data_IF_315204650619
#
_entry.id   IF_315204650619
#
_cell.length_a   1.000
_cell.length_b   1.000
_cell.length_c   1.000
_cell.angle_alpha   90.00
_cell.angle_beta   90.00
_cell.angle_gamma   90.00
#
_symmetry.space_group_name_H-M   'P 1'
#
loop_
_entity.id
_entity.type
_entity.pdbx_description
1 polymer ?
#
# COMPACT_ATOMS: atom_id res chain seq x y z
N UNK A 1 34.62 -22.31 -30.57
CA UNK A 1 33.41 -20.77 -30.16
C UNK A 1 32.18 -21.89 -29.32
N UNK A 2 31.80 -22.60 -29.70
CA UNK A 2 30.98 -22.98 -28.49
C UNK A 2 31.19 -23.14 -26.71
N UNK A 3 32.46 -23.31 -26.67
CA UNK A 3 32.51 -23.12 -25.23
C UNK A 3 32.69 -21.93 -24.46
N UNK A 4 32.99 -21.09 -25.13
CA UNK A 4 33.23 -19.18 -24.75
C UNK A 4 31.86 -18.64 -24.65
N UNK A 5 30.52 -19.04 -25.49
CA UNK A 5 29.36 -18.73 -25.46
C UNK A 5 28.79 -19.26 -24.04
N UNK A 6 29.17 -20.86 -23.45
CA UNK A 6 28.70 -21.53 -22.09
C UNK A 6 29.43 -20.48 -20.99
N UNK A 7 30.22 -20.36 -20.94
CA UNK A 7 30.98 -19.65 -19.92
C UNK A 7 30.13 -18.23 -19.59
N UNK A 8 30.44 -17.53 -20.70
CA UNK A 8 29.54 -15.94 -20.68
C UNK A 8 28.06 -16.35 -20.40
N UNK A 9 27.51 -17.05 -20.83
CA UNK A 9 25.83 -17.51 -20.02
C UNK A 9 25.77 -18.01 -18.76
N UNK A 10 26.98 -18.81 -18.20
CA UNK A 10 26.79 -18.87 -16.72
C UNK A 10 27.48 -17.80 -15.90
N UNK A 11 28.40 -17.36 -16.25
CA UNK A 11 28.45 -15.88 -15.77
C UNK A 11 27.24 -14.91 -15.29
N UNK A 12 26.72 -14.12 -16.86
CA UNK A 12 25.54 -13.80 -16.43
C UNK A 12 24.61 -14.38 -15.53
N UNK A 13 24.16 -15.66 -15.64
CA UNK A 13 23.09 -16.34 -14.71
C UNK A 13 23.35 -16.33 -13.51
N UNK A 14 24.64 -16.45 -12.97
CA UNK A 14 24.75 -16.27 -11.46
C UNK A 14 24.94 -14.20 -11.22
N UNK A 15 25.43 -14.09 -12.28
CA UNK A 15 24.81 -12.08 -11.77
C UNK A 15 23.61 -12.34 -11.41
N UNK A 16 22.80 -12.91 -12.57
CA UNK A 16 21.25 -12.58 -12.23
C UNK A 16 20.53 -13.56 -11.22
N UNK A 17 21.37 -14.24 -10.43
CA UNK A 17 20.71 -14.87 -9.27
C UNK A 17 21.03 -14.30 -8.11
N UNK A 18 22.21 -13.56 -7.97
CA UNK A 18 22.42 -12.81 -6.90
C UNK A 18 21.67 -11.07 -7.11
N UNK A 19 21.49 -10.74 -7.78
CA UNK A 19 20.88 -9.53 -8.57
C UNK A 19 19.67 -9.40 -8.28
N UNK A 20 18.39 -10.59 -8.31
CA UNK A 20 17.04 -10.77 -8.64
C UNK A 20 16.61 -10.01 -6.73
N UNK A 21 17.23 -10.95 -5.74
CA UNK A 21 16.48 -10.80 -4.61
C UNK A 21 16.82 -9.50 -3.93
N UNK A 22 18.24 -9.10 -4.40
CA UNK A 22 18.28 -7.39 -3.52
C UNK A 22 17.54 -6.44 -4.58
N UNK A 23 17.38 -6.39 -5.59
CA UNK A 23 15.83 -5.47 -6.74
C UNK A 23 14.66 -5.85 -6.19
N UNK A 24 14.41 -7.14 -5.90
CA UNK A 24 12.95 -7.32 -4.61
C UNK A 24 13.15 -6.88 -3.62
N UNK A 25 14.16 -6.74 -2.53
CA UNK A 25 13.96 -6.09 -1.30
C UNK A 25 14.01 -4.93 -1.56
N UNK A 26 15.06 -4.46 -2.39
CA UNK A 26 14.86 -2.78 -2.52
C UNK A 26 13.64 -2.23 -3.04
N UNK A 27 13.00 -2.70 -3.89
CA UNK A 27 11.82 -2.48 -3.99
C UNK A 27 10.61 -2.16 -3.43
N UNK A 28 10.78 -3.77 -2.43
CA UNK A 28 9.61 -3.95 -1.23
C UNK A 28 9.93 -3.10 -0.17
N UNK A 29 11.13 -2.50 -0.41
CA UNK A 29 11.52 -1.33 1.18
C UNK A 29 11.20 -0.16 0.22
N UNK A 30 11.12 0.29 -0.79
CA UNK A 30 10.63 1.31 -1.35
C UNK A 30 9.40 1.35 -1.12
N UNK A 31 8.36 0.17 -1.44
CA UNK A 31 7.06 0.10 -1.16
C UNK A 31 6.56 0.54 0.05
N UNK A 32 7.67 -0.41 1.22
CA UNK A 32 7.07 0.16 2.48
C UNK A 32 6.99 1.51 3.00
N UNK A 33 7.95 2.38 2.63
CA UNK A 33 9.09 3.24 2.93
C UNK A 33 7.38 4.13 2.22
N UNK A 34 7.01 4.27 1.15
CA UNK A 34 5.86 4.83 1.05
C UNK A 34 4.70 4.98 1.75
N UNK A 35 4.73 3.62 2.29
CA UNK A 35 3.03 3.73 3.57
C UNK A 35 3.29 4.35 4.06
N UNK A 36 4.17 5.46 4.96
CA UNK A 36 4.13 6.32 5.55
C UNK A 36 3.80 7.68 5.39
N UNK A 37 3.66 7.92 4.14
CA UNK A 37 3.69 8.97 3.45
C UNK A 37 1.95 9.09 3.02
N UNK A 38 1.67 8.29 3.21
CA UNK A 38 -0.47 8.74 3.25
C UNK A 38 -1.00 8.77 4.61
N UNK A 39 0.06 9.24 5.63
CA UNK A 39 -0.28 9.43 6.82
C UNK A 39 -1.35 9.01 7.74
N UNK A 40 -1.53 9.07 9.29
CA UNK A 40 -2.43 8.47 9.99
C UNK A 40 -3.66 9.40 9.70
N UNK A 41 -3.95 10.46 9.34
CA UNK A 41 -5.02 11.43 9.03
C UNK A 41 -4.78 11.80 8.00
N UNK A 42 -6.36 12.62 7.40
CA UNK A 42 -6.34 13.32 5.93
C UNK A 42 -7.48 14.27 6.62
N UNK A 43 -6.60 15.89 5.98
CA UNK A 43 -7.97 16.78 6.05
C UNK A 43 -8.44 16.54 5.43
N UNK A 44 -9.65 16.87 5.72
CA UNK A 44 -11.10 17.25 5.33
C UNK A 44 -11.58 18.29 4.45
N UNK A 45 -11.62 18.21 3.25
CA UNK A 45 -11.83 19.57 2.09
C UNK A 45 -12.70 20.18 2.35
N UNK A 46 -13.51 20.07 3.28
CA UNK A 46 -14.90 21.07 3.94
C UNK A 46 -14.16 21.89 4.96
N UNK A 47 -14.21 21.15 6.33
CA UNK A 47 -13.78 21.95 7.07
C UNK A 47 -12.55 21.88 7.89
N UNK A 48 -11.69 21.54 7.27
CA UNK A 48 -10.10 21.39 7.40
C UNK A 48 -9.89 20.45 9.37
N UNK A 49 -10.44 19.66 9.27
CA UNK A 49 -10.41 18.95 10.78
C UNK A 49 -9.56 17.98 9.72
N UNK A 50 -8.86 17.61 10.30
CA UNK A 50 -8.27 15.88 10.33
C UNK A 50 -9.28 14.89 10.44
N UNK A 51 -9.28 13.82 9.74
CA UNK A 51 -9.91 13.08 10.08
C UNK A 51 -8.93 11.77 10.24
N UNK A 52 -9.14 11.00 11.34
CA UNK A 52 -7.94 9.93 11.92
C UNK A 52 -8.27 8.54 10.26
N UNK A 53 -7.36 7.96 10.12
CA UNK A 53 -7.28 6.98 9.00
C UNK A 53 -7.15 6.04 10.26
N UNK A 54 -5.96 5.63 10.88
CA UNK A 54 -5.79 4.81 12.08
C UNK A 54 -7.10 4.69 13.45
N UNK A 55 -7.83 3.34 13.87
CA UNK A 55 -7.92 3.23 14.40
C UNK A 55 -9.02 1.77 14.54
N UNK A 56 -9.83 1.72 14.95
CA UNK A 56 -11.16 0.53 14.94
C UNK A 56 -12.32 0.72 14.09
N UNK A 57 -12.12 0.15 12.98
CA UNK A 57 -13.35 0.49 12.41
C UNK A 57 -14.37 -1.12 11.89
N UNK A 58 -15.22 -0.81 11.52
CA UNK A 58 -16.13 -2.14 11.04
C UNK A 58 -16.58 -1.79 9.44
N UNK A 59 -16.04 -3.09 8.86
CA UNK A 59 -16.80 -3.54 7.14
C UNK A 59 -18.32 -3.15 6.93
N UNK A 60 -18.46 -2.98 6.11
CA UNK A 60 -19.66 -3.22 5.45
C UNK A 60 -20.40 -4.50 5.64
N UNK A 61 -19.59 -5.82 5.69
CA UNK A 61 -19.91 -7.39 6.20
C UNK A 61 -19.80 -7.43 7.20
N UNK A 62 -19.55 -6.57 8.52
CA UNK A 62 -19.71 -6.71 9.64
C UNK A 62 -18.40 -6.78 10.23
N UNK A 63 -17.56 -7.05 9.78
CA UNK A 63 -16.13 -7.15 10.38
C UNK A 63 -15.17 -5.99 11.22
N UNK A 64 -14.91 -6.41 12.20
CA UNK A 64 -13.99 -4.97 12.87
C UNK A 64 -12.53 -5.42 12.54
N UNK A 65 -11.97 -4.28 12.57
CA UNK A 65 -10.39 -4.71 12.40
C UNK A 65 -9.66 -3.39 13.07
N UNK A 66 -8.79 -3.37 14.09
CA UNK A 66 -7.98 -2.06 13.91
C UNK A 66 -7.02 -2.21 12.90
N UNK A 67 -6.89 -0.74 12.29
CA UNK A 67 -5.56 -0.04 11.34
C UNK A 67 -5.92 1.06 10.70
N UNK A 68 -5.62 1.11 9.55
CA UNK A 68 -5.50 2.05 8.44
C UNK A 68 -7.37 1.87 7.83
N UNK A 69 -8.20 3.06 7.85
CA UNK A 69 -9.59 3.07 7.44
C UNK A 69 -9.84 2.33 5.87
N UNK A 70 -8.54 2.81 4.70
CA UNK A 70 -9.23 2.00 3.94
C UNK A 70 -8.15 1.00 3.50
N UNK A 71 -7.89 0.03 4.31
CA UNK A 71 -7.10 -1.09 4.75
C UNK A 71 -8.46 -2.18 3.55
N UNK A 72 -7.75 -3.27 3.05
CA UNK A 72 -8.58 -3.86 2.50
C UNK A 72 -9.11 -5.33 3.73
N UNK A 73 -10.15 -5.21 4.07
CA UNK A 73 -11.01 -5.97 4.73
C UNK A 73 -10.30 -7.31 4.26
N UNK A 74 -10.20 -8.09 5.57
CA UNK A 74 -9.62 -9.86 5.22
C UNK A 74 -10.69 -10.26 5.35
N UNK A 75 -12.05 -10.49 5.26
CA UNK A 75 -12.66 -11.28 5.16
C UNK A 75 -13.57 -11.11 3.89
N UNK A 76 -13.77 -10.00 3.55
CA UNK A 76 -14.75 -9.69 1.84
C UNK A 76 -14.04 -9.11 1.25
N UNK A 77 -12.77 -8.90 1.44
CA UNK A 77 -12.11 -7.93 0.68
C UNK A 77 -11.66 -6.59 0.03
N UNK A 78 -13.26 -6.04 0.58
CA UNK A 78 -13.77 -4.70 0.09
C UNK A 78 -12.84 -3.73 0.39
N UNK A 79 -12.80 -2.40 0.04
CA UNK A 79 -11.96 -1.72 0.36
C UNK A 79 -12.90 -0.01 0.34
N UNK A 80 -12.71 0.95 1.06
CA UNK A 80 -14.08 1.92 1.54
C UNK A 80 -13.22 2.89 0.55
N UNK A 81 -14.59 3.01 -0.86
CA UNK A 81 -13.71 4.43 -1.62
C UNK A 81 -14.48 5.86 -0.28
N UNK A 82 -14.61 5.77 0.18
CA UNK A 82 -14.68 7.47 0.85
C UNK A 82 -15.27 7.18 2.71
N UNK A 83 -14.38 8.17 2.95
CA UNK A 83 -14.36 8.57 4.95
C UNK A 83 -15.41 9.59 5.11
N UNK A 84 -16.13 9.58 5.89
CA UNK A 84 -17.01 10.65 6.79
C UNK A 84 -16.30 11.43 7.79
N UNK A 85 -16.25 12.63 8.00
CA UNK A 85 -15.45 13.68 8.78
C UNK A 85 -16.43 14.17 9.86
N UNK A 86 -16.16 13.27 11.17
CA UNK A 86 -16.79 13.35 12.34
C UNK A 86 -17.56 14.40 12.78
N UNK A 87 -16.93 16.09 12.04
CA UNK A 87 -17.10 17.12 12.55
C UNK A 87 -18.03 17.95 11.79
N UNK A 88 -18.33 17.50 10.55
CA UNK A 88 -19.01 17.88 8.95
C UNK A 88 -20.23 17.84 8.51
N UNK A 89 -19.62 16.01 8.51
CA UNK A 89 -20.20 14.99 7.89
C UNK A 89 -19.86 14.78 6.41
N UNK A 90 -18.73 15.63 5.68
CA UNK A 90 -18.68 15.65 4.54
C UNK A 90 -17.41 14.30 4.21
N UNK A 91 -17.95 13.79 3.11
CA UNK A 91 -17.11 12.56 2.87
C UNK A 91 -15.78 12.62 2.21
N UNK A 92 -14.91 12.05 2.53
CA UNK A 92 -13.10 12.12 1.81
C UNK A 92 -12.96 11.21 0.64
N UNK A 93 -12.76 11.19 0.04
CA UNK A 93 -12.38 10.02 -1.19
C UNK A 93 -10.97 9.27 -0.88
N UNK A 94 -10.77 8.26 -0.91
CA UNK A 94 -9.77 7.32 -0.76
C UNK A 94 -8.55 7.72 -1.65
N UNK A 95 -7.83 8.20 -1.68
CA UNK A 95 -6.47 8.67 -2.75
C UNK A 95 -5.58 7.38 -2.57
N UNK A 96 -5.94 6.15 -2.58
CA UNK A 96 -5.48 5.09 -3.52
C UNK A 96 -6.08 4.63 -4.62
N UNK A 97 -7.85 4.86 -4.67
CA UNK A 97 -8.56 4.69 -5.73
C UNK A 97 -8.74 5.69 -6.78
N UNK A 98 -8.51 6.66 -6.60
CA UNK A 98 -8.88 8.03 -6.85
C UNK A 98 -7.69 9.56 -7.07
N UNK A 99 -6.61 8.37 -6.94
CA UNK A 99 -5.19 9.41 -6.93
C UNK A 99 -4.72 8.98 -8.40
#
# INVERSE_FOLDING_TARGET
>A
MRALHLSLAIGKALVWLFSLPIIFAVNAVKLWAVHPMMGDAVPCRTCGTEIALLGLWQCPCGYNFYGWYFSRCEVCGEIPPFIDCPQCGASTMNPLLFG
#
